data_IF_712762965865
#
_entry.id   IF_712762965865
#
_cell.length_a   1.000
_cell.length_b   1.000
_cell.length_c   1.000
_cell.angle_alpha   90.00
_cell.angle_beta   90.00
_cell.angle_gamma   90.00
#
_symmetry.space_group_name_H-M   'P 1'
#
loop_
_entity.id
_entity.type
_entity.pdbx_description
1 polymer ?
#
# COMPACT_ATOMS: atom_id res chain seq x y z
N UNK A 1 -143.64 11.49 -145.03
CA UNK A 1 -142.71 11.84 -146.26
C UNK A 1 -141.67 12.38 -145.53
N UNK A 2 -140.54 12.22 -145.20
CA UNK A 2 -140.11 12.14 -144.31
C UNK A 2 -138.70 13.92 -144.36
N UNK A 3 -139.04 14.86 -144.08
CA UNK A 3 -138.28 16.22 -144.65
C UNK A 3 -137.06 15.84 -144.34
N UNK A 4 -136.26 15.88 -145.83
CA UNK A 4 -135.27 15.60 -145.52
C UNK A 4 -134.33 16.96 -145.03
N UNK A 5 -133.16 16.53 -144.02
CA UNK A 5 -132.92 18.05 -143.24
C UNK A 5 -131.88 18.75 -143.89
N UNK A 6 -132.37 20.36 -143.29
CA UNK A 6 -132.10 21.49 -144.33
C UNK A 6 -130.66 21.66 -144.01
N UNK A 7 -129.99 22.18 -144.74
CA UNK A 7 -128.41 22.40 -145.40
C UNK A 7 -127.79 23.23 -143.68
N UNK A 8 -128.80 23.92 -143.01
CA UNK A 8 -128.00 24.60 -142.12
C UNK A 8 -128.33 23.68 -140.79
N UNK A 9 -129.55 22.59 -140.54
CA UNK A 9 -129.12 21.25 -139.59
C UNK A 9 -127.78 20.96 -139.81
N UNK A 10 -127.80 19.99 -140.79
CA UNK A 10 -126.48 19.59 -141.32
C UNK A 10 -125.36 19.98 -140.59
N UNK A 11 -125.20 21.44 -140.95
CA UNK A 11 -123.72 22.07 -140.28
C UNK A 11 -124.08 22.70 -138.79
N UNK A 12 -125.23 22.53 -138.36
CA UNK A 12 -125.01 22.37 -136.69
C UNK A 12 -124.85 21.30 -135.86
N UNK A 13 -126.06 20.37 -136.91
CA UNK A 13 -125.03 18.62 -136.35
C UNK A 13 -123.58 18.34 -136.54
N UNK A 14 -122.90 18.51 -137.60
CA UNK A 14 -121.38 18.20 -137.53
C UNK A 14 -120.49 19.35 -136.50
N UNK A 15 -121.02 20.37 -136.11
CA UNK A 15 -120.55 21.53 -135.33
C UNK A 15 -120.73 21.00 -133.52
N UNK A 16 -122.09 20.25 -133.24
CA UNK A 16 -122.52 19.22 -132.36
C UNK A 16 -121.62 18.30 -131.86
N UNK A 17 -121.38 17.55 -133.05
CA UNK A 17 -120.59 16.53 -133.46
C UNK A 17 -118.94 16.40 -133.28
N UNK A 18 -117.92 17.72 -133.77
CA UNK A 18 -116.88 17.98 -133.43
C UNK A 18 -117.14 18.34 -131.95
N UNK A 19 -117.87 19.08 -131.52
CA UNK A 19 -117.90 19.85 -129.95
C UNK A 19 -118.15 18.37 -129.02
N UNK A 20 -118.88 17.38 -129.51
CA UNK A 20 -119.34 15.75 -128.76
C UNK A 20 -117.85 15.33 -128.59
N UNK A 21 -117.32 15.21 -129.73
CA UNK A 21 -116.21 14.51 -129.74
C UNK A 21 -114.68 14.66 -129.13
N UNK A 22 -114.89 16.37 -129.15
CA UNK A 22 -113.96 17.22 -128.63
C UNK A 22 -114.79 17.03 -126.95
N UNK A 23 -115.28 17.12 -126.19
CA UNK A 23 -115.93 16.50 -125.03
C UNK A 23 -115.58 15.07 -124.80
N UNK A 24 -115.58 14.19 -125.46
CA UNK A 24 -115.00 12.83 -124.67
C UNK A 24 -113.77 12.82 -125.11
N UNK A 25 -112.81 13.37 -125.65
CA UNK A 25 -111.22 13.84 -125.80
C UNK A 25 -111.62 14.43 -124.63
N UNK A 26 -112.04 15.35 -123.85
CA UNK A 26 -111.53 16.16 -122.85
C UNK A 26 -111.63 15.19 -121.46
N UNK A 27 -112.45 14.58 -121.85
CA UNK A 27 -113.35 13.75 -120.23
C UNK A 27 -112.06 12.74 -120.35
N UNK A 28 -111.88 11.62 -121.52
CA UNK A 28 -110.77 11.23 -121.48
C UNK A 28 -109.36 11.44 -121.08
N UNK A 29 -108.88 12.36 -121.52
CA UNK A 29 -107.79 13.09 -120.85
C UNK A 29 -107.49 13.49 -119.15
N UNK A 30 -108.64 13.73 -118.69
CA UNK A 30 -109.13 14.40 -117.68
C UNK A 30 -109.54 12.63 -116.58
N UNK A 31 -109.89 11.85 -117.51
CA UNK A 31 -109.99 10.83 -116.82
C UNK A 31 -108.65 9.78 -116.30
N UNK A 32 -107.61 10.14 -117.20
CA UNK A 32 -106.39 9.66 -117.10
C UNK A 32 -105.22 10.18 -116.77
N UNK A 33 -105.68 11.85 -116.44
CA UNK A 33 -104.78 12.09 -115.45
C UNK A 33 -105.29 12.25 -114.03
N UNK A 34 -106.67 11.63 -113.76
CA UNK A 34 -107.07 11.68 -112.53
C UNK A 34 -106.64 9.94 -112.05
N UNK A 35 -106.47 9.35 -113.06
CA UNK A 35 -105.84 7.61 -112.78
C UNK A 35 -104.42 8.06 -112.36
N UNK A 36 -103.76 8.26 -113.54
CA UNK A 36 -102.38 9.31 -112.78
C UNK A 36 -102.39 9.89 -111.29
N UNK A 37 -102.59 10.79 -111.33
CA UNK A 37 -102.46 11.50 -110.32
C UNK A 37 -102.97 10.30 -108.97
N UNK A 38 -104.34 9.24 -108.88
CA UNK A 38 -104.61 8.54 -107.96
C UNK A 38 -102.95 7.37 -108.01
N UNK A 39 -102.47 7.14 -108.62
CA UNK A 39 -101.64 5.97 -109.26
C UNK A 39 -100.62 6.81 -108.32
N UNK A 40 -100.13 8.08 -108.52
CA UNK A 40 -98.82 8.95 -107.75
C UNK A 40 -99.05 9.05 -106.15
N UNK A 41 -100.22 9.35 -105.55
CA UNK A 41 -100.13 9.94 -104.32
C UNK A 41 -100.74 8.39 -104.03
N UNK A 42 -101.32 7.30 -104.35
CA UNK A 42 -101.06 5.95 -103.92
C UNK A 42 -99.76 5.77 -103.66
N UNK A 43 -98.70 5.76 -104.51
CA UNK A 43 -97.36 5.87 -104.51
C UNK A 43 -96.59 6.34 -103.19
N UNK A 44 -96.98 7.56 -103.23
CA UNK A 44 -96.57 9.09 -102.18
C UNK A 44 -96.94 8.47 -100.62
N UNK A 45 -98.23 7.96 -100.33
CA UNK A 45 -98.61 7.32 -99.84
C UNK A 45 -97.56 6.33 -98.84
N UNK A 46 -97.64 5.21 -99.82
CA UNK A 46 -96.73 3.98 -99.67
C UNK A 46 -95.55 4.57 -99.13
N UNK A 47 -94.69 5.12 -100.15
CA UNK A 47 -93.22 6.26 -99.43
C UNK A 47 -93.29 6.38 -97.61
N UNK A 48 -94.40 7.44 -97.51
CA UNK A 48 -94.52 8.14 -96.36
C UNK A 48 -94.79 7.03 -95.38
N UNK A 49 -95.60 5.86 -95.41
CA UNK A 49 -95.79 4.83 -94.86
C UNK A 49 -94.70 3.83 -94.15
N UNK A 50 -93.12 3.87 -95.42
CA UNK A 50 -92.23 3.03 -95.32
C UNK A 50 -91.57 4.07 -94.61
N UNK A 51 -91.74 5.36 -94.49
CA UNK A 51 -90.45 6.53 -94.03
C UNK A 51 -90.68 6.29 -92.55
N UNK A 52 -91.99 6.49 -92.19
CA UNK A 52 -92.89 6.99 -90.58
C UNK A 52 -92.21 5.05 -90.15
N UNK A 53 -91.99 3.95 -90.60
CA UNK A 53 -91.93 2.71 -90.05
C UNK A 53 -90.09 2.73 -89.89
N UNK A 54 -89.87 3.43 -90.93
CA UNK A 54 -87.72 3.77 -90.62
C UNK A 54 -87.82 4.65 -89.75
N UNK A 55 -88.73 5.96 -89.20
CA UNK A 55 -88.34 7.13 -88.41
C UNK A 55 -88.46 6.23 -86.96
N UNK A 56 -89.77 5.65 -86.84
CA UNK A 56 -89.92 4.47 -86.07
C UNK A 56 -88.50 3.54 -85.63
N UNK A 57 -88.34 3.18 -86.74
CA UNK A 57 -87.28 2.16 -86.19
C UNK A 57 -85.72 2.94 -85.37
N UNK A 58 -85.67 3.94 -86.19
CA UNK A 58 -84.49 5.00 -85.80
C UNK A 58 -84.57 5.51 -84.70
N UNK A 59 -86.05 5.88 -84.32
CA UNK A 59 -86.34 6.32 -82.52
C UNK A 59 -86.24 5.08 -81.40
N UNK A 60 -86.49 4.26 -82.05
CA UNK A 60 -85.98 3.06 -81.22
C UNK A 60 -84.55 2.38 -81.05
N UNK A 61 -84.01 2.80 -81.69
CA UNK A 61 -82.55 2.40 -81.67
C UNK A 61 -81.72 3.74 -81.20
N UNK A 62 -82.35 4.61 -81.15
CA UNK A 62 -81.48 5.65 -80.37
C UNK A 62 -81.81 5.83 -79.34
N UNK A 63 -83.19 5.16 -78.47
CA UNK A 63 -83.36 5.13 -77.18
C UNK A 63 -82.55 4.00 -76.48
N UNK A 64 -82.52 3.10 -77.14
CA UNK A 64 -81.22 2.09 -77.04
C UNK A 64 -80.14 2.37 -76.83
N UNK A 65 -79.27 3.06 -77.72
CA UNK A 65 -77.96 3.63 -77.53
C UNK A 65 -78.05 4.52 -76.44
N UNK A 66 -79.01 5.57 -76.33
CA UNK A 66 -79.01 6.63 -74.76
C UNK A 66 -78.91 5.87 -73.84
N UNK A 67 -79.71 4.23 -73.61
CA UNK A 67 -79.72 3.57 -72.46
C UNK A 67 -78.27 2.91 -72.12
N UNK A 68 -77.77 2.30 -73.34
CA UNK A 68 -76.24 2.12 -73.26
C UNK A 68 -75.16 3.38 -73.04
N UNK A 69 -75.11 4.38 -73.31
CA UNK A 69 -74.59 5.51 -73.29
C UNK A 69 -74.46 5.84 -71.49
N UNK A 70 -76.05 5.91 -70.94
CA UNK A 70 -76.49 6.25 -69.42
C UNK A 70 -75.38 4.77 -68.78
N UNK A 71 -75.50 3.57 -68.84
CA UNK A 71 -74.93 2.56 -68.51
C UNK A 71 -73.82 2.56 -68.21
N UNK A 72 -72.99 3.01 -69.81
CA UNK A 72 -71.07 3.16 -69.47
C UNK A 72 -71.02 4.70 -68.62
N UNK A 73 -71.80 5.40 -68.92
CA UNK A 73 -71.32 6.75 -67.94
C UNK A 73 -71.46 6.47 -66.57
N UNK A 74 -72.45 5.44 -66.01
CA UNK A 74 -72.31 5.06 -64.41
C UNK A 74 -71.05 4.18 -64.23
N UNK A 75 -71.00 3.19 -65.06
CA UNK A 75 -69.44 2.71 -64.95
C UNK A 75 -68.20 3.63 -65.27
N UNK A 76 -68.25 4.05 -66.22
CA UNK A 76 -67.15 5.09 -65.86
C UNK A 76 -66.70 5.53 -64.42
N UNK A 77 -68.01 6.25 -63.61
CA UNK A 77 -68.26 7.11 -62.62
C UNK A 77 -67.63 5.74 -61.46
N UNK A 78 -68.20 4.97 -61.67
CA UNK A 78 -67.96 3.72 -60.54
C UNK A 78 -66.43 3.36 -60.35
N UNK A 79 -65.48 3.00 -61.52
CA UNK A 79 -64.58 2.69 -61.68
C UNK A 79 -63.46 4.21 -61.38
N UNK A 80 -64.47 5.62 -62.07
CA UNK A 80 -63.06 6.43 -61.23
C UNK A 80 -63.29 6.72 -59.49
N UNK A 81 -64.33 6.05 -58.97
CA UNK A 81 -64.24 6.17 -57.51
C UNK A 81 -63.31 5.21 -56.88
N UNK A 82 -63.37 3.89 -57.96
CA UNK A 82 -62.61 2.71 -57.55
C UNK A 82 -60.80 2.95 -57.49
N UNK A 83 -60.90 3.94 -58.52
CA UNK A 83 -59.32 4.34 -59.03
C UNK A 83 -59.26 5.09 -57.58
N UNK A 84 -59.92 6.41 -57.10
CA UNK A 84 -59.29 7.24 -56.29
C UNK A 84 -59.10 6.32 -55.08
N UNK A 85 -60.09 5.50 -54.69
CA UNK A 85 -59.84 4.63 -53.25
C UNK A 85 -58.58 3.93 -53.16
N UNK A 86 -58.09 3.65 -54.57
CA UNK A 86 -56.93 2.78 -54.69
C UNK A 86 -56.00 3.38 -54.94
N UNK A 87 -55.84 4.96 -55.45
CA UNK A 87 -54.57 6.19 -55.22
C UNK A 87 -54.74 6.26 -53.76
N UNK A 88 -55.69 6.59 -52.72
CA UNK A 88 -55.25 6.60 -51.82
C UNK A 88 -54.68 5.59 -50.77
N UNK A 89 -55.25 4.49 -50.88
CA UNK A 89 -54.72 2.93 -50.54
C UNK A 89 -53.37 3.27 -50.34
N UNK A 90 -52.71 3.34 -52.06
CA UNK A 90 -51.45 3.32 -52.43
C UNK A 90 -50.99 4.32 -51.50
N UNK A 91 -51.13 5.54 -51.53
CA UNK A 91 -50.47 7.00 -50.84
C UNK A 91 -49.74 5.82 -49.09
N UNK A 92 -51.26 5.84 -48.86
CA UNK A 92 -50.89 5.34 -47.08
C UNK A 92 -50.22 4.32 -47.21
N UNK A 93 -49.92 3.16 -48.17
CA UNK A 93 -49.08 1.89 -47.88
C UNK A 93 -47.78 2.64 -48.46
N UNK A 94 -47.29 3.58 -49.40
CA UNK A 94 -46.52 3.94 -48.99
C UNK A 94 -45.85 4.65 -48.09
N UNK A 95 -46.38 6.24 -47.98
CA UNK A 95 -46.17 6.28 -46.44
C UNK A 95 -45.68 5.25 -44.97
N UNK A 96 -46.59 4.28 -44.86
CA UNK A 96 -46.24 3.05 -44.04
C UNK A 96 -44.53 2.34 -44.44
N UNK A 97 -44.27 2.30 -45.66
CA UNK A 97 -43.33 1.84 -46.01
C UNK A 97 -41.87 2.77 -45.50
N UNK A 98 -42.32 3.98 -46.03
CA UNK A 98 -41.28 4.80 -45.62
C UNK A 98 -41.31 5.52 -44.25
N UNK A 99 -42.25 4.82 -43.28
CA UNK A 99 -42.07 4.68 -42.14
C UNK A 99 -41.02 3.44 -41.48
N UNK A 100 -41.60 2.06 -41.95
CA UNK A 100 -40.90 1.20 -41.43
C UNK A 100 -39.52 0.95 -41.90
N UNK A 101 -39.26 1.32 -43.52
CA UNK A 101 -37.83 2.01 -43.42
C UNK A 101 -36.95 2.86 -42.49
N UNK A 102 -37.08 4.12 -42.43
CA UNK A 102 -37.01 4.93 -40.90
C UNK A 102 -36.54 4.20 -39.89
N UNK A 103 -37.65 3.20 -39.27
CA UNK A 103 -37.40 2.68 -38.16
C UNK A 103 -37.02 1.80 -38.01
N UNK A 104 -36.66 0.81 -39.13
CA UNK A 104 -35.84 -0.18 -39.49
C UNK A 104 -34.23 0.47 -39.12
N UNK A 105 -33.95 1.40 -40.29
CA UNK A 105 -32.94 2.51 -40.36
C UNK A 105 -32.57 2.77 -38.62
N UNK A 106 -33.34 2.99 -37.91
CA UNK A 106 -32.82 3.59 -36.72
C UNK A 106 -32.13 2.44 -35.58
N UNK A 107 -32.86 1.50 -36.00
CA UNK A 107 -32.87 0.28 -35.27
C UNK A 107 -31.44 -0.50 -35.89
N UNK A 108 -30.99 -0.33 -36.93
CA UNK A 108 -29.76 -0.75 -37.28
C UNK A 108 -28.76 0.07 -36.63
N UNK A 109 -29.11 1.29 -36.90
CA UNK A 109 -27.84 2.06 -36.36
C UNK A 109 -27.73 2.13 -34.90
N UNK A 110 -28.79 2.06 -33.72
CA UNK A 110 -28.90 2.11 -32.44
C UNK A 110 -28.30 0.30 -32.27
N UNK A 111 -28.01 -0.49 -32.63
CA UNK A 111 -27.72 -1.70 -32.80
C UNK A 111 -26.10 -1.50 -33.22
N UNK A 112 -25.77 -1.02 -34.40
CA UNK A 112 -24.25 -0.85 -34.31
C UNK A 112 -23.73 0.11 -33.43
N UNK A 113 -24.46 0.99 -32.94
CA UNK A 113 -23.96 1.81 -31.58
C UNK A 113 -24.00 0.96 -30.48
N UNK A 114 -24.70 0.02 -30.51
CA UNK A 114 -24.67 -1.12 -29.15
C UNK A 114 -23.20 -2.33 -29.48
N UNK A 115 -23.34 -2.66 -30.49
CA UNK A 115 -22.02 -3.47 -31.17
C UNK A 115 -20.74 -3.15 -30.67
N UNK A 116 -20.20 -1.64 -31.20
CA UNK A 116 -19.39 -0.61 -30.75
C UNK A 116 -19.13 -0.28 -29.29
N UNK A 117 -19.79 -0.46 -28.64
CA UNK A 117 -19.86 -0.03 -26.75
C UNK A 117 -19.56 -1.73 -26.44
N UNK A 118 -19.97 -2.14 -26.59
CA UNK A 118 -19.88 -3.65 -26.70
C UNK A 118 -18.54 -4.35 -26.47
N UNK A 119 -17.77 -4.12 -27.63
CA UNK A 119 -16.73 -4.16 -28.35
C UNK A 119 -15.46 -3.32 -27.24
N UNK A 120 -15.65 -1.99 -27.31
CA UNK A 120 -14.67 -1.30 -25.82
C UNK A 120 -15.02 -1.61 -24.65
N UNK A 121 -16.01 -2.47 -24.38
CA UNK A 121 -16.37 -2.73 -23.12
C UNK A 121 -15.30 -4.08 -23.35
N UNK A 122 -15.70 -4.89 -23.73
CA UNK A 122 -14.54 -6.38 -24.05
C UNK A 122 -13.04 -5.98 -24.03
N UNK A 123 -12.60 -5.16 -24.68
CA UNK A 123 -11.01 -4.43 -24.68
C UNK A 123 -11.30 -4.15 -23.27
N UNK A 124 -11.49 -3.48 -22.93
CA UNK A 124 -11.06 -2.88 -21.53
C UNK A 124 -10.95 -4.03 -20.45
N UNK A 125 -12.25 -4.87 -20.72
CA UNK A 125 -12.28 -6.55 -19.97
C UNK A 125 -11.11 -7.23 -20.00
N UNK A 126 -9.90 -6.92 -21.35
CA UNK A 126 -9.25 -7.69 -21.68
C UNK A 126 -7.54 -7.23 -21.19
N UNK A 127 -7.36 -6.05 -21.15
CA UNK A 127 -6.63 -4.87 -20.57
C UNK A 127 -6.72 -5.38 -19.14
N UNK A 128 -7.77 -5.59 -18.34
CA UNK A 128 -7.99 -5.81 -16.83
C UNK A 128 -7.70 -7.10 -16.50
N UNK A 129 -7.49 -8.20 -17.48
CA UNK A 129 -7.50 -9.66 -17.34
C UNK A 129 -6.02 -9.34 -17.49
N UNK A 130 -5.36 -8.87 -18.43
CA UNK A 130 -3.86 -8.60 -18.66
C UNK A 130 -2.71 -8.18 -17.40
N UNK A 131 -3.57 -7.07 -17.42
CA UNK A 131 -2.59 -6.79 -15.53
C UNK A 131 -2.82 -7.58 -14.49
N UNK A 132 -4.28 -8.40 -14.28
CA UNK A 132 -4.63 -9.13 -13.37
C UNK A 132 -3.24 -10.43 -13.58
N UNK A 133 -3.25 -10.91 -14.76
CA UNK A 133 -2.23 -11.91 -15.12
C UNK A 133 -0.78 -11.25 -14.57
N UNK A 134 -0.69 -10.20 -14.98
CA UNK A 134 1.11 -9.41 -14.80
C UNK A 134 1.17 -9.47 -13.34
N UNK A 135 -0.26 -9.25 -12.71
CA UNK A 135 -0.38 -8.95 -11.32
C UNK A 135 -0.36 -10.11 -10.74
N UNK A 136 -0.61 -11.44 -10.97
CA UNK A 136 -0.18 -13.00 -10.66
C UNK A 136 1.20 -13.16 -10.51
N UNK A 137 1.88 -12.79 -11.77
CA UNK A 137 3.38 -13.29 -11.46
C UNK A 137 4.30 -12.10 -10.52
N UNK A 138 3.82 -10.58 -10.27
CA UNK A 138 4.61 -10.76 -8.90
C UNK A 138 4.40 -10.97 -7.53
N UNK A 139 3.41 -11.39 -7.33
CA UNK A 139 2.99 -12.11 -6.44
C UNK A 139 3.96 -12.93 -5.86
N UNK A 140 4.25 -14.09 -6.17
CA UNK A 140 4.84 -15.42 -6.39
C UNK A 140 6.53 -14.79 -6.32
N UNK A 141 6.61 -13.53 -6.74
CA UNK A 141 8.25 -12.74 -6.82
C UNK A 141 8.82 -12.41 -5.19
N UNK A 142 7.15 -11.62 -4.78
CA UNK A 142 7.09 -10.47 -3.16
C UNK A 142 7.25 -11.67 -2.18
N UNK A 143 6.37 -13.23 -2.46
CA UNK A 143 6.17 -14.67 -1.61
C UNK A 143 8.11 -15.03 -1.94
N UNK A 144 8.94 -14.98 -2.78
CA UNK A 144 9.71 -16.06 -2.75
C UNK A 144 10.74 -15.03 -2.05
N UNK A 145 10.84 -13.76 -1.74
CA UNK A 145 11.30 -12.65 -1.33
C UNK A 145 11.66 -12.27 0.24
N UNK A 146 10.02 -12.34 0.13
CA UNK A 146 9.09 -12.42 1.85
C UNK A 146 10.05 -13.66 2.63
N UNK A 147 10.30 -15.08 1.59
CA UNK A 147 10.67 -16.04 2.37
C UNK A 147 12.25 -16.02 2.55
N UNK A 148 12.94 -15.53 1.83
CA UNK A 148 14.35 -15.24 1.99
C UNK A 148 14.21 -14.63 2.57
N UNK A 149 13.89 -13.39 2.79
CA UNK A 149 14.01 -12.68 4.41
C UNK A 149 13.60 -12.89 5.33
N UNK A 150 12.75 -14.11 5.52
CA UNK A 150 12.62 -14.80 6.88
C UNK A 150 13.84 -15.39 7.20
N UNK A 151 14.02 -16.05 6.12
CA UNK A 151 15.33 -17.17 6.06
C UNK A 151 16.90 -16.27 6.35
N UNK A 152 16.21 -14.92 6.11
CA UNK A 152 18.00 -14.23 6.86
C UNK A 152 17.52 -13.36 8.09
N UNK A 153 16.55 -13.12 8.69
CA UNK A 153 16.13 -12.84 9.79
C UNK A 153 16.53 -14.14 11.26
N UNK A 154 15.75 -15.40 10.45
CA UNK A 154 16.36 -16.23 11.34
C UNK A 154 17.71 -16.95 11.83
N UNK A 155 18.71 -16.89 10.58
CA UNK A 155 20.14 -16.08 10.96
C UNK A 155 20.76 -15.87 11.61
N UNK A 156 20.07 -14.34 11.53
CA UNK A 156 20.32 -12.95 12.10
C UNK A 156 20.21 -13.31 13.46
N UNK A 157 19.12 -13.64 14.01
CA UNK A 157 18.52 -14.39 15.33
C UNK A 157 19.55 -15.23 15.95
N UNK A 158 19.89 -16.35 15.20
CA UNK A 158 20.60 -16.94 15.96
C UNK A 158 22.36 -16.55 15.91
N UNK A 159 23.01 -15.91 14.79
CA UNK A 159 23.67 -14.97 15.38
C UNK A 159 23.82 -13.97 16.68
N UNK A 160 22.51 -13.46 16.76
CA UNK A 160 22.61 -12.38 18.00
C UNK A 160 22.28 -13.44 19.12
N UNK A 161 21.74 -14.51 19.16
CA UNK A 161 22.21 -15.27 20.39
C UNK A 161 23.40 -16.00 20.67
N UNK A 162 24.25 -16.15 19.53
CA UNK A 162 25.38 -16.61 19.96
C UNK A 162 26.36 -15.60 20.10
N UNK A 163 26.39 -14.19 20.25
CA UNK A 163 26.93 -13.53 20.35
C UNK A 163 26.75 -12.54 21.71
N UNK A 164 25.57 -13.16 21.97
CA UNK A 164 25.13 -12.62 23.37
C UNK A 164 25.94 -14.17 24.28
N UNK A 165 25.13 -15.08 24.10
CA UNK A 165 26.63 -15.97 24.62
C UNK A 165 27.64 -15.76 24.98
N UNK A 166 28.88 -15.45 23.64
CA UNK A 166 29.75 -15.39 23.91
C UNK A 166 30.35 -13.91 24.06
N UNK A 167 29.60 -12.87 24.59
CA UNK A 167 29.00 -11.63 25.29
C UNK A 167 29.19 -12.08 26.67
N UNK A 168 28.11 -13.03 27.29
CA UNK A 168 28.52 -13.64 29.34
C UNK A 168 29.35 -14.47 29.46
N UNK A 169 29.51 -15.26 28.51
CA UNK A 169 31.32 -15.66 28.86
C UNK A 169 32.84 -14.59 28.71
N UNK A 170 32.97 -13.83 27.78
CA UNK A 170 33.45 -12.39 28.10
C UNK A 170 33.39 -11.87 29.31
N UNK A 171 32.48 -11.92 29.97
CA UNK A 171 31.75 -11.27 30.58
C UNK A 171 32.38 -11.76 32.43
N UNK A 172 32.30 -13.25 31.92
CA UNK A 172 32.95 -14.14 33.23
C UNK A 172 34.34 -14.38 33.20
N UNK A 173 34.75 -14.48 31.99
CA UNK A 173 36.24 -14.17 31.93
C UNK A 173 36.51 -13.30 32.81
N UNK A 174 36.17 -11.80 31.85
CA UNK A 174 36.89 -10.86 32.89
C UNK A 174 36.36 -10.54 34.57
N UNK A 175 35.42 -10.82 34.93
CA UNK A 175 35.21 -11.62 36.53
C UNK A 175 36.17 -12.11 36.69
N UNK A 176 36.10 -13.54 36.34
CA UNK A 176 37.39 -14.30 36.59
C UNK A 176 38.99 -13.80 37.38
N UNK A 177 38.96 -12.67 35.68
CA UNK A 177 40.60 -12.07 35.69
C UNK A 177 40.87 -10.75 37.06
N UNK A 178 39.21 -10.30 36.95
CA UNK A 178 39.23 -8.85 37.95
C UNK A 178 39.49 -9.78 39.68
N UNK A 179 38.85 -11.22 39.31
CA UNK A 179 39.04 -11.64 41.32
C UNK A 179 40.82 -11.92 41.46
N UNK A 180 41.20 -12.68 40.10
CA UNK A 180 42.73 -13.44 40.21
C UNK A 180 43.69 -11.78 40.13
N UNK A 181 43.62 -10.69 39.84
CA UNK A 181 44.10 -9.79 39.98
C UNK A 181 44.11 -9.22 41.36
N UNK A 182 42.83 -9.38 41.92
CA UNK A 182 43.09 -8.44 43.77
C UNK A 182 43.43 -10.05 44.17
N UNK A 183 43.24 -10.84 43.62
CA UNK A 183 43.96 -11.83 45.05
C UNK A 183 45.83 -12.11 44.54
N UNK A 184 45.93 -11.31 43.82
CA UNK A 184 47.10 -11.00 43.08
C UNK A 184 48.14 -9.92 43.64
N UNK A 185 47.10 -8.75 43.62
CA UNK A 185 47.31 -7.72 44.31
C UNK A 185 47.56 -7.51 45.84
N UNK A 186 46.67 -8.47 46.70
CA UNK A 186 47.08 -9.10 48.28
C UNK A 186 47.85 -9.49 48.18
N UNK A 187 47.91 -10.82 47.64
CA UNK A 187 49.56 -11.79 47.41
C UNK A 187 51.12 -10.81 47.80
N UNK A 188 50.84 -9.63 46.53
CA UNK A 188 51.97 -8.70 46.37
C UNK A 188 52.10 -8.15 47.62
N UNK A 189 50.91 -7.29 48.49
CA UNK A 189 51.20 -6.66 49.42
C UNK A 189 51.29 -7.35 50.34
N UNK A 190 50.97 -8.55 50.50
CA UNK A 190 51.77 -9.50 51.73
C UNK A 190 53.07 -9.76 51.71
N UNK A 191 53.66 -10.06 50.41
CA UNK A 191 55.25 -10.33 50.35
C UNK A 191 55.96 -8.66 50.52
N UNK A 192 55.60 -8.02 49.66
CA UNK A 192 56.15 -6.61 50.02
C UNK A 192 55.93 -6.35 51.82
N UNK A 193 55.33 -6.88 52.56
CA UNK A 193 55.57 -7.16 54.17
C UNK A 193 56.39 -7.40 54.62
N UNK A 194 56.67 -9.03 54.03
CA UNK A 194 57.66 -10.07 54.56
C UNK A 194 58.90 -9.34 54.15
N UNK A 195 59.09 -8.72 52.60
CA UNK A 195 60.54 -8.56 52.24
C UNK A 195 60.46 -7.02 53.63
N UNK A 196 59.86 -5.85 53.82
CA UNK A 196 60.31 -5.30 54.61
C UNK A 196 60.63 -5.85 55.85
N UNK A 197 60.28 -6.94 56.55
CA UNK A 197 60.31 -7.32 57.61
C UNK A 197 61.49 -7.86 58.10
N UNK A 198 62.09 -8.72 56.39
CA UNK A 198 63.55 -9.13 56.29
C UNK A 198 63.91 -8.41 56.36
N UNK A 199 64.11 -7.32 55.51
CA UNK A 199 65.00 -6.08 55.63
C UNK A 199 65.19 -6.08 56.90
N UNK A 200 64.29 -5.22 57.96
CA UNK A 200 64.61 -4.77 59.24
C UNK A 200 65.09 -5.95 60.16
N UNK A 201 65.36 -6.94 59.51
CA UNK A 201 65.70 -8.17 60.53
C UNK A 201 67.57 -8.48 60.17
N UNK A 202 67.28 -7.98 58.69
CA UNK A 202 68.60 -7.77 58.23
C UNK A 202 69.58 -7.00 58.66
N UNK A 203 68.64 -5.21 58.35
CA UNK A 203 69.36 -4.09 59.62
C UNK A 203 69.72 -4.41 60.97
N UNK A 204 68.85 -5.62 61.56
CA UNK A 204 69.24 -5.67 63.24
C UNK A 204 70.40 -6.39 63.40
N UNK A 205 70.44 -7.20 62.43
CA UNK A 205 71.62 -8.32 62.41
C UNK A 205 73.06 -8.22 62.08
N UNK A 206 72.69 -7.24 61.11
CA UNK A 206 74.01 -6.77 60.46
C UNK A 206 74.67 -5.45 61.24
N UNK A 207 73.67 -5.04 62.04
CA UNK A 207 73.82 -3.87 63.45
C UNK A 207 74.42 -4.93 64.47
N UNK A 208 74.22 -6.35 64.93
CA UNK A 208 74.73 -7.25 65.51
C UNK A 208 75.64 -7.37 65.42
N UNK A 209 76.35 -7.72 64.10
CA UNK A 209 77.42 -8.28 63.69
C UNK A 209 78.55 -6.99 63.56
N UNK A 210 78.01 -5.78 63.05
CA UNK A 210 78.91 -5.02 63.69
C UNK A 210 79.18 -4.49 64.95
N UNK A 211 78.04 -4.35 66.01
CA UNK A 211 78.50 -4.62 67.12
C UNK A 211 79.55 -6.10 67.72
N UNK A 212 78.73 -6.83 67.47
CA UNK A 212 80.08 -8.07 68.11
C UNK A 212 81.26 -8.21 67.25
N UNK A 213 81.78 -7.44 66.06
CA UNK A 213 82.83 -7.38 65.23
C UNK A 213 83.65 -6.45 66.44
N UNK A 214 83.03 -5.00 66.81
CA UNK A 214 83.43 -4.19 67.71
C UNK A 214 84.07 -4.73 68.76
N UNK A 215 83.47 -5.42 70.00
CA UNK A 215 83.35 -6.01 70.66
C UNK A 215 84.60 -7.32 70.65
N UNK A 216 84.84 -7.84 69.49
CA UNK A 216 86.50 -9.06 69.07
C UNK A 216 87.09 -8.22 68.88
N UNK A 217 87.31 -7.08 68.81
CA UNK A 217 88.54 -6.08 68.39
C UNK A 217 89.08 -5.49 69.46
N UNK A 218 88.45 -5.34 70.37
CA UNK A 218 88.12 -4.44 71.96
C UNK A 218 88.83 -5.35 72.54
N UNK A 219 90.12 -6.06 72.57
CA UNK A 219 90.73 -6.68 73.07
C UNK A 219 90.85 -6.75 74.58
N UNK A 220 90.25 -7.25 75.34
CA UNK A 220 90.72 -7.55 76.99
C UNK A 220 89.57 -6.88 78.04
N UNK A 221 89.03 -6.38 77.56
CA UNK A 221 87.64 -5.60 78.29
C UNK A 221 86.38 -5.96 78.62
N UNK A 222 85.47 -5.81 80.30
CA UNK A 222 84.77 -6.38 80.24
C UNK A 222 83.35 -6.06 79.46
N UNK A 223 82.60 -7.30 79.08
CA UNK A 223 81.54 -6.73 77.94
C UNK A 223 80.04 -5.53 78.05
N UNK A 224 80.60 -4.73 77.38
CA UNK A 224 79.85 -3.39 77.56
C UNK A 224 78.33 -3.88 76.86
N UNK A 225 77.52 -3.68 76.85
CA UNK A 225 76.43 -3.47 76.02
C UNK A 225 75.48 -2.35 75.76
N UNK A 226 75.73 -1.68 74.59
CA UNK A 226 75.44 -0.33 74.56
C UNK A 226 73.88 -0.09 74.93
N UNK A 227 73.59 1.13 75.38
CA UNK A 227 71.96 2.09 75.95
C UNK A 227 71.45 1.09 74.90
N UNK A 228 71.43 1.54 73.46
CA UNK A 228 70.15 1.43 72.42
C UNK A 228 70.11 -0.90 72.49
N UNK A 229 70.65 -1.29 72.62
CA UNK A 229 70.64 -2.80 72.95
C UNK A 229 69.63 -3.50 73.88
N UNK A 230 70.08 -2.48 75.31
CA UNK A 230 69.52 -2.98 76.44
C UNK A 230 67.97 -2.32 76.38
N UNK A 231 67.87 -1.53 75.75
CA UNK A 231 66.30 -0.82 75.23
C UNK A 231 65.83 -1.51 74.31
N UNK A 232 66.51 -2.37 73.45
CA UNK A 232 65.38 -3.04 72.88
C UNK A 232 65.42 -4.59 73.50
N UNK A 233 66.68 -4.94 74.40
CA UNK A 233 65.99 -6.13 74.77
C UNK A 233 65.03 -5.81 75.55
N UNK A 234 65.03 -4.76 76.35
CA UNK A 234 64.01 -4.27 77.62
C UNK A 234 62.47 -4.14 77.06
N UNK A 235 62.58 -3.42 75.77
CA UNK A 235 61.57 -3.28 74.39
C UNK A 235 60.56 -4.21 74.21
N UNK A 236 61.63 -5.25 73.53
CA UNK A 236 61.23 -6.44 72.98
C UNK A 236 60.43 -7.49 74.16
N UNK A 237 61.34 -7.61 75.74
CA UNK A 237 60.83 -8.42 77.04
C UNK A 237 59.02 -8.13 77.42
N UNK A 238 59.01 -6.33 77.14
CA UNK A 238 57.82 -6.05 77.24
C UNK A 238 56.87 -6.14 76.26
N UNK A 239 57.30 -6.42 75.37
CA UNK A 239 56.37 -6.26 73.83
C UNK A 239 55.83 -7.90 73.89
N UNK A 240 56.75 -8.87 74.32
CA UNK A 240 56.79 -10.51 74.64
C UNK A 240 55.98 -10.81 75.95
N UNK A 241 56.16 -9.51 76.85
CA UNK A 241 55.40 -9.68 78.35
C UNK A 241 53.94 -9.43 77.71
N UNK A 242 53.27 -8.04 77.13
CA UNK A 242 52.13 -7.90 76.45
C UNK A 242 51.75 -8.68 75.63
N UNK A 243 52.39 -9.49 74.47
CA UNK A 243 51.95 -9.93 74.00
C UNK A 243 51.28 -11.39 74.38
N UNK A 244 51.40 -12.44 74.97
CA UNK A 244 51.96 -13.64 75.49
C UNK A 244 51.11 -13.29 76.67
N UNK A 245 50.28 -12.58 77.37
CA UNK A 245 49.58 -11.81 78.75
C UNK A 245 48.39 -11.15 78.01
N UNK A 246 47.36 -11.66 76.99
CA UNK A 246 46.19 -11.09 76.67
C UNK A 246 45.38 -11.08 78.27
N UNK A 247 45.06 -9.75 78.65
CA UNK A 247 44.42 -9.83 79.58
C UNK A 247 44.71 -9.17 81.32
N UNK A 248 46.25 -9.10 81.23
CA UNK A 248 46.76 -8.51 82.60
C UNK A 248 47.32 -7.06 82.60
N UNK A 249 46.48 -6.19 83.51
CA UNK A 249 47.17 -4.85 83.22
C UNK A 249 48.45 -5.04 84.40
N UNK A 250 48.78 -4.90 83.88
CA UNK A 250 50.67 -4.78 85.09
C UNK A 250 50.08 -3.02 85.41
N UNK A 251 49.82 -3.61 86.39
CA UNK A 251 49.36 -2.24 87.50
C UNK A 251 50.04 -2.22 88.41
N UNK A 252 51.40 -0.93 88.65
CA UNK A 252 52.10 -1.64 89.98
C UNK A 252 53.06 -2.28 89.76
N UNK A 253 53.82 -3.12 88.45
CA UNK A 253 55.05 -3.88 88.63
C UNK A 253 55.99 -2.98 88.10
N UNK A 254 57.14 -3.51 89.47
CA UNK A 254 58.32 -2.76 89.35
C UNK A 254 59.31 -3.94 89.10
N UNK A 255 60.42 -4.05 87.99
CA UNK A 255 61.31 -4.65 88.31
C UNK A 255 62.80 -4.22 88.82
N UNK A 256 62.97 -4.79 89.08
CA UNK A 256 64.55 -4.20 89.76
C UNK A 256 65.98 -4.89 89.34
N UNK A 257 66.61 -4.18 88.53
CA UNK A 257 67.93 -5.07 87.76
C UNK A 257 69.03 -4.23 88.50
N UNK A 258 69.93 -5.19 88.88
CA UNK A 258 71.15 -4.58 89.67
C UNK A 258 72.14 -4.79 88.09
N UNK A 259 72.45 -3.25 87.72
CA UNK A 259 73.81 -3.68 86.12
C UNK A 259 74.61 -2.47 87.16
N UNK A 260 75.75 -2.76 86.76
CA UNK A 260 76.66 -1.52 86.65
C UNK A 260 76.85 -0.81 85.45
N UNK A 261 77.03 0.84 85.76
CA UNK A 261 77.73 1.32 84.48
C UNK A 261 79.41 1.89 84.15
N UNK A 262 79.28 1.50 83.10
CA UNK A 262 81.07 1.26 83.02
C UNK A 262 80.99 2.35 81.81
N UNK A 263 82.26 3.06 81.67
CA UNK A 263 82.36 4.11 80.51
C UNK A 263 83.91 3.32 79.87
N UNK A 264 83.59 3.08 78.34
CA UNK A 264 84.73 2.47 77.72
C UNK A 264 84.86 3.29 76.67
N UNK A 265 85.92 4.36 76.73
CA UNK A 265 86.26 4.74 75.43
C UNK A 265 85.41 5.66 74.77
N UNK A 266 84.70 6.43 75.65
CA UNK A 266 83.80 7.84 75.00
C UNK A 266 81.94 6.66 74.69
N UNK A 267 81.99 5.72 75.42
CA UNK A 267 80.71 5.01 75.40
C UNK A 267 80.55 4.69 76.43
N UNK A 268 79.24 5.34 77.14
CA UNK A 268 78.82 4.69 78.74
C UNK A 268 77.59 3.88 78.08
N UNK A 269 77.92 2.92 79.15
CA UNK A 269 77.38 1.24 78.45
C UNK A 269 76.92 0.80 80.18
N UNK A 270 75.64 -0.30 79.67
CA UNK A 270 75.57 -1.41 80.83
C UNK A 270 76.70 -2.40 81.01
N UNK A 271 77.21 -2.68 82.31
CA UNK A 271 77.77 -3.72 82.96
C UNK A 271 76.62 -4.81 83.71
N UNK A 272 76.45 -5.89 82.46
CA UNK A 272 75.53 -6.74 83.09
C UNK A 272 76.12 -8.08 83.67
N UNK A 273 76.50 -8.07 85.11
CA UNK A 273 76.80 -9.38 85.77
C UNK A 273 76.85 -10.98 85.42
N UNK A 274 77.51 -11.19 84.77
CA UNK A 274 77.70 -13.00 84.75
C UNK A 274 78.33 -13.51 85.90
N UNK A 275 77.80 -14.96 85.73
CA UNK A 275 78.55 -15.76 86.49
C UNK A 275 79.96 -15.88 86.90
N UNK A 276 81.04 -15.13 86.05
CA UNK A 276 81.99 -15.10 85.72
C UNK A 276 82.45 -13.71 86.61
N UNK A 277 81.86 -12.70 87.18
CA UNK A 277 81.90 -11.63 87.04
C UNK A 277 83.21 -11.21 88.35
N UNK A 278 83.94 -10.13 88.25
CA UNK A 278 85.41 -10.25 89.18
C UNK A 278 84.27 -9.94 90.49
N UNK A 279 84.55 -10.30 92.03
CA UNK A 279 84.11 -9.74 92.87
C UNK A 279 83.63 -8.01 93.22
N UNK A 280 85.03 -7.26 92.98
CA UNK A 280 84.81 -5.53 92.41
C UNK A 280 83.60 -5.19 91.38
N UNK A 281 83.22 -6.04 90.61
CA UNK A 281 81.88 -5.66 90.00
C UNK A 281 80.93 -5.75 90.59
N UNK A 282 81.03 -7.06 91.38
CA UNK A 282 79.54 -7.19 91.70
C UNK A 282 79.13 -5.99 93.21
N UNK A 283 80.43 -5.37 93.92
CA UNK A 283 79.98 -4.54 94.74
C UNK A 283 79.11 -3.13 94.15
N UNK A 284 79.76 -2.82 92.84
CA UNK A 284 79.66 -1.47 92.76
C UNK A 284 78.41 -1.78 91.47
N UNK A 285 77.49 -2.45 91.59
CA UNK A 285 76.22 -2.49 90.86
C UNK A 285 75.05 -1.49 91.36
N UNK A 286 74.68 -0.59 90.23
CA UNK A 286 73.21 0.43 90.59
C UNK A 286 71.95 -0.40 90.70
N UNK A 287 71.23 -0.38 91.47
CA UNK A 287 69.86 -0.72 91.25
C UNK A 287 68.75 0.17 90.06
N UNK A 288 68.66 -0.32 89.07
CA UNK A 288 67.64 0.41 88.76
C UNK A 288 66.55 -0.11 88.45
N UNK A 289 65.59 0.62 89.08
CA UNK A 289 63.80 0.66 89.22
C UNK A 289 63.18 0.65 88.06
N UNK A 290 62.83 -0.20 87.48
CA UNK A 290 62.29 0.44 85.90
C UNK A 290 60.33 0.06 86.34
N UNK A 291 59.68 0.93 86.92
CA UNK A 291 58.35 1.23 86.88
C UNK A 291 57.19 1.11 85.73
N UNK A 292 56.34 0.62 85.52
CA UNK A 292 55.73 0.09 84.26
C UNK A 292 54.63 1.30 84.24
N UNK A 293 54.21 2.14 85.19
CA UNK A 293 53.14 2.85 85.23
C UNK A 293 53.19 3.90 85.22
N UNK A 294 53.45 4.59 84.27
CA UNK A 294 53.62 6.23 84.13
C UNK A 294 53.33 6.64 82.80
N UNK A 295 52.35 7.38 82.51
CA UNK A 295 52.22 7.35 80.82
C UNK A 295 53.05 9.06 81.04
N UNK A 296 53.75 9.39 79.69
CA UNK A 296 54.92 10.28 79.51
C UNK A 296 53.93 11.15 79.45
N UNK A 297 55.08 12.24 79.82
CA UNK A 297 54.59 13.82 80.52
C UNK A 297 54.42 14.55 78.67
N UNK A 298 52.98 14.89 78.47
CA UNK A 298 52.41 15.24 77.18
C UNK A 298 53.11 16.32 76.86
N UNK A 299 54.02 16.34 75.72
CA UNK A 299 54.60 17.25 74.51
C UNK A 299 53.41 17.92 73.46
N UNK A 300 52.18 17.83 73.48
CA UNK A 300 51.45 18.22 72.27
C UNK A 300 51.22 19.76 72.31
N UNK A 301 52.10 20.27 71.02
CA UNK A 301 52.20 21.02 70.18
C UNK A 301 53.19 20.61 68.81
N UNK A 302 52.70 20.50 67.99
CA UNK A 302 53.02 21.31 66.33
C UNK A 302 51.97 21.39 65.61
N UNK A 303 51.37 22.41 64.58
CA UNK A 303 50.56 22.64 63.60
C UNK A 303 50.94 21.40 62.58
N UNK A 304 50.52 21.42 61.54
CA UNK A 304 49.94 22.31 59.84
C UNK A 304 49.41 20.27 59.22
N UNK A 305 47.88 20.76 58.62
CA UNK A 305 47.49 21.72 58.46
C UNK A 305 47.92 21.79 56.27
N UNK A 306 47.24 20.97 55.36
CA UNK A 306 46.51 21.90 54.08
C UNK A 306 47.76 21.06 53.19
N UNK A 307 47.11 20.52 52.40
CA UNK A 307 46.68 20.84 50.77
C UNK A 307 45.66 19.86 50.28
N UNK A 308 44.56 19.64 49.41
CA UNK A 308 43.95 20.45 48.59
C UNK A 308 44.08 20.51 47.44
N UNK A 309 43.37 19.61 46.23
CA UNK A 309 43.47 20.01 44.96
C UNK A 309 43.93 18.53 43.72
N UNK A 310 43.01 17.93 43.25
CA UNK A 310 42.27 18.55 42.11
C UNK A 310 41.18 17.75 41.77
N UNK A 311 39.75 17.96 41.40
CA UNK A 311 39.70 18.55 40.00
C UNK A 311 40.01 17.25 39.04
N UNK A 312 38.83 17.14 37.99
CA UNK A 312 37.65 17.32 37.67
C UNK A 312 37.30 16.19 36.31
N UNK A 313 35.68 16.39 36.37
CA UNK A 313 35.11 16.62 35.15
C UNK A 313 35.03 15.39 34.27
N UNK A 314 33.80 14.30 34.04
CA UNK A 314 32.75 15.05 32.51
C UNK A 314 32.09 13.32 32.76
N UNK A 315 30.46 14.19 32.94
CA UNK A 315 29.64 14.27 31.42
C UNK A 315 29.58 13.14 30.59
N UNK A 316 28.19 12.81 30.66
CA UNK A 316 27.68 12.81 29.17
C UNK A 316 27.36 11.44 28.54
N UNK A 317 25.99 10.67 28.31
CA UNK A 317 25.63 9.88 27.24
C UNK A 317 25.94 8.18 27.44
N UNK A 318 25.26 7.58 27.38
CA UNK A 318 23.93 7.27 26.38
C UNK A 318 22.62 7.09 27.15
#
# INVERSE_FOLDING_TARGET
MADEPSARDLRRLKTLENRLEKEKEDKKTIRDERNRLRRELRAAQQQIARLEKTIAENEAALQEKDGQLEEAQQHIQALQMQLADAGQRFEQLQAMLARVQEEAQAEIDALKQRAETAEAALAEALEKIEALEGGTETVPALLDENRRLAEQLDVLQKDVLQLQDAAAEATSILRNVEEERDSHKSARAELEKQVETLEQQRVSLQTQVTTLTAQIEAEGDTPLMPADQVAEMVGGLIDRIKGNIGGLALRDSEIKLKVGFGSASDQSGFVVPTTKSTPDIKENLHEITLRFDRPAPDLGRIQRSQSAVTEATRTTKK
#
